data_IF_288367050471
#
_entry.id   IF_288367050471
#
_cell.length_a   1.000
_cell.length_b   1.000
_cell.length_c   1.000
_cell.angle_alpha   90.00
_cell.angle_beta   90.00
_cell.angle_gamma   90.00
#
_symmetry.space_group_name_H-M   'P 1'
#
loop_
_entity.id
_entity.type
_entity.pdbx_description
1 polymer ?
#
# COMPACT_ATOMS: atom_id res chain seq x y z
N UNK A 1 -5.34 -12.04 4.03
CA UNK A 1 -4.09 -12.12 3.56
C UNK A 1 -4.12 -13.45 3.01
N UNK A 2 -3.05 -13.20 1.35
CA UNK A 2 -3.00 -14.21 0.79
C UNK A 2 -1.85 -14.99 0.70
N UNK A 3 -2.13 -16.56 1.19
CA UNK A 3 -0.37 -17.12 1.17
C UNK A 3 0.94 -17.10 -0.01
N UNK A 4 0.00 -17.00 -1.03
CA UNK A 4 0.49 -17.01 -2.16
C UNK A 4 0.98 -15.74 -3.11
N UNK A 5 0.33 -14.52 -2.15
CA UNK A 5 0.80 -13.26 -2.44
C UNK A 5 2.18 -13.88 -1.64
N UNK A 6 2.10 -13.47 -0.32
CA UNK A 6 3.52 -13.67 0.68
C UNK A 6 4.56 -14.44 0.48
N UNK A 7 3.98 -16.13 -0.45
CA UNK A 7 5.10 -16.57 -1.52
C UNK A 7 6.12 -15.79 -2.44
N UNK A 8 5.12 -15.11 -3.44
CA UNK A 8 5.35 -14.22 -4.05
C UNK A 8 6.69 -12.96 -3.50
N UNK A 9 6.24 -12.48 -2.36
CA UNK A 9 7.15 -11.58 -1.92
C UNK A 9 8.49 -12.15 -1.05
N UNK A 10 8.25 -13.19 -0.78
CA UNK A 10 9.30 -13.69 -0.12
C UNK A 10 10.45 -14.63 -1.33
N UNK A 11 10.38 -13.94 -2.73
CA UNK A 11 10.59 -14.79 -3.79
C UNK A 11 11.01 -16.34 -3.96
N UNK A 12 9.98 -17.16 -3.23
CA UNK A 12 10.50 -18.56 -3.21
C UNK A 12 9.75 -19.49 -3.64
N UNK A 13 9.55 -19.37 -4.98
CA UNK A 13 8.54 -19.84 -5.95
C UNK A 13 9.18 -21.65 -5.98
N UNK A 14 10.16 -21.98 -5.86
CA UNK A 14 10.79 -23.31 -5.45
C UNK A 14 10.58 -24.09 -4.22
N UNK A 15 9.93 -23.61 -3.48
CA UNK A 15 9.64 -23.99 -1.68
C UNK A 15 8.02 -23.56 -1.34
N UNK A 16 7.31 -23.56 -2.15
CA UNK A 16 5.77 -23.69 -1.99
C UNK A 16 4.90 -24.51 -0.77
N UNK A 17 6.23 -25.82 -1.28
CA UNK A 17 5.30 -26.90 -0.25
C UNK A 17 6.38 -27.24 1.10
N UNK A 18 7.05 -26.25 1.59
CA UNK A 18 8.21 -27.01 2.64
C UNK A 18 6.82 -26.37 3.97
N UNK A 19 6.65 -27.47 4.49
CA UNK A 19 5.70 -26.96 5.84
C UNK A 19 5.96 -26.53 7.23
N UNK A 20 7.83 -26.13 7.13
CA UNK A 20 7.96 -25.42 8.30
C UNK A 20 8.26 -24.10 7.65
N UNK A 21 8.29 -23.39 5.94
CA UNK A 21 8.04 -22.26 6.26
C UNK A 21 6.60 -21.97 5.75
N UNK A 22 5.32 -22.72 5.60
CA UNK A 22 3.94 -22.64 5.82
C UNK A 22 3.39 -22.04 7.25
N UNK A 23 4.01 -23.21 7.89
CA UNK A 23 3.73 -23.25 9.60
C UNK A 23 4.22 -21.90 10.08
N UNK A 24 5.46 -20.85 9.46
CA UNK A 24 6.05 -20.21 10.11
C UNK A 24 5.19 -18.66 9.36
N UNK A 25 4.52 -18.77 7.91
CA UNK A 25 3.70 -18.25 7.58
C UNK A 25 2.10 -17.92 8.49
N UNK A 26 2.14 -19.15 8.95
CA UNK A 26 0.72 -18.64 9.26
C UNK A 26 0.65 -17.97 10.89
N UNK A 27 2.28 -18.14 11.62
CA UNK A 27 2.33 -18.01 13.00
C UNK A 27 2.40 -16.13 12.82
N UNK A 28 2.71 -15.79 11.55
CA UNK A 28 2.88 -14.11 11.22
C UNK A 28 2.06 -13.89 10.94
N UNK A 29 1.24 -14.59 10.13
CA UNK A 29 -0.21 -14.24 9.74
C UNK A 29 -1.16 -14.03 11.62
N UNK A 30 -1.45 -14.75 11.85
CA UNK A 30 -2.03 -14.49 13.20
C UNK A 30 -1.30 -13.59 13.98
N UNK A 31 -0.54 -13.17 14.27
CA UNK A 31 0.22 -12.35 14.91
C UNK A 31 -0.35 -11.04 14.42
N UNK A 32 -0.24 -10.63 13.12
CA UNK A 32 -0.12 -9.78 12.63
C UNK A 32 -2.00 -9.06 13.29
N UNK A 33 -2.64 -10.16 12.40
CA UNK A 33 -4.01 -10.22 12.60
C UNK A 33 -4.25 -10.01 14.16
N UNK A 34 -3.75 -10.41 15.21
CA UNK A 34 -3.90 -9.88 16.24
C UNK A 34 -3.51 -8.70 17.14
N UNK A 35 -2.08 -8.24 16.12
CA UNK A 35 -1.48 -6.96 17.03
C UNK A 35 -1.93 -5.81 15.89
N UNK A 36 -2.00 -5.88 14.47
CA UNK A 36 -1.98 -4.60 13.76
C UNK A 36 -3.02 -4.17 13.79
N UNK A 37 -3.40 -2.54 13.61
CA UNK A 37 -4.68 -1.98 13.34
C UNK A 37 -4.68 -1.11 12.49
N UNK A 38 -4.83 -1.70 11.21
CA UNK A 38 -4.98 -0.59 10.15
C UNK A 38 -6.24 1.09 10.04
N UNK A 39 -5.41 1.41 9.72
CA UNK A 39 -6.19 3.14 9.46
C UNK A 39 -6.03 3.62 8.25
N UNK A 40 -7.16 3.86 7.45
CA UNK A 40 -7.52 4.38 6.25
C UNK A 40 -7.76 5.79 6.12
N UNK A 41 -7.91 6.51 5.28
CA UNK A 41 -8.70 7.86 4.55
C UNK A 41 -8.65 7.76 3.44
N UNK A 42 -9.68 7.71 2.79
CA UNK A 42 -10.21 8.22 1.83
C UNK A 42 -11.30 9.21 1.50
N UNK A 43 -11.30 10.10 -0.05
CA UNK A 43 -11.70 10.80 -0.48
C UNK A 43 -11.74 11.19 -1.66
N UNK A 44 -12.93 11.54 -2.42
CA UNK A 44 -13.41 11.36 -3.36
C UNK A 44 -13.15 12.74 -3.70
N UNK A 45 -12.41 13.08 -5.08
CA UNK A 45 -12.38 14.92 -5.83
C UNK A 45 -12.96 14.55 -6.94
N UNK A 46 -13.46 15.90 -7.41
CA UNK A 46 -13.69 16.16 -9.13
C UNK A 46 -11.92 15.91 -9.32
N UNK A 47 -11.73 15.76 -10.71
CA UNK A 47 -10.31 15.98 -11.15
C UNK A 47 -10.21 16.23 -12.73
N UNK A 48 -9.18 17.28 -12.93
CA UNK A 48 -9.22 16.93 -14.57
C UNK A 48 -8.40 16.20 -14.86
N UNK A 49 -8.23 15.57 -15.96
CA UNK A 49 -7.27 14.25 -16.86
C UNK A 49 -6.90 15.32 -18.17
N UNK A 50 -5.51 15.95 -18.21
CA UNK A 50 -4.70 16.23 -19.56
C UNK A 50 -3.88 14.97 -19.98
N UNK A 51 -3.12 15.84 -20.84
CA UNK A 51 -2.38 14.37 -21.95
C UNK A 51 -1.36 13.83 -20.76
N UNK A 52 -0.52 14.91 -19.88
CA UNK A 52 0.56 14.25 -18.98
C UNK A 52 0.40 14.57 -17.74
N UNK A 53 -0.50 14.48 -16.81
CA UNK A 53 -1.45 14.80 -15.49
C UNK A 53 -2.51 14.76 -15.09
N UNK A 54 -2.40 14.34 -13.97
CA UNK A 54 -4.21 14.61 -12.92
C UNK A 54 -4.01 15.67 -12.35
N UNK A 55 -4.86 16.99 -12.15
CA UNK A 55 -5.08 18.38 -11.66
C UNK A 55 -6.24 17.47 -10.78
N UNK A 56 -6.29 18.26 -9.82
CA UNK A 56 -7.05 18.18 -8.48
C UNK A 56 -6.99 19.22 -7.74
N UNK A 57 -7.94 19.49 -6.63
CA UNK A 57 -7.95 20.71 -5.35
C UNK A 57 -6.72 21.68 -5.13
N UNK A 58 -6.49 22.67 -6.83
CA UNK A 58 -5.37 23.32 -7.03
C UNK A 58 -3.70 22.78 -6.91
N UNK A 59 -3.57 21.64 -6.56
CA UNK A 59 -2.48 20.74 -7.20
C UNK A 59 -2.50 19.71 -8.38
N UNK A 60 -1.19 19.45 -8.87
CA UNK A 60 -0.78 18.61 -10.16
C UNK A 60 0.12 17.70 -9.91
N UNK A 61 -0.69 16.70 -10.30
CA UNK A 61 0.50 15.16 -10.30
C UNK A 61 1.09 15.18 -11.47
N UNK A 62 2.27 15.27 -11.82
CA UNK A 62 2.74 14.66 -13.66
C UNK A 62 3.27 13.11 -13.88
N UNK A 63 2.22 13.49 -14.61
CA UNK A 63 2.59 11.56 -15.12
C UNK A 63 1.91 11.25 -15.98
N UNK A 64 2.51 10.87 -17.35
CA UNK A 64 1.78 10.67 -18.50
C UNK A 64 1.08 9.35 -18.64
N UNK A 65 1.97 8.33 -17.71
CA UNK A 65 1.28 7.09 -17.56
C UNK A 65 0.35 6.88 -16.52
N UNK A 66 0.33 7.67 -15.41
CA UNK A 66 -1.15 8.03 -14.93
C UNK A 66 -1.85 8.40 -15.57
N UNK A 67 -2.08 9.60 -16.02
CA UNK A 67 -2.89 10.24 -16.93
C UNK A 67 -3.56 9.41 -18.07
N UNK A 68 -2.88 8.36 -19.02
CA UNK A 68 -3.55 7.62 -19.71
C UNK A 68 -3.85 5.67 -19.11
N UNK A 69 -3.54 6.16 -17.78
CA UNK A 69 -4.34 5.41 -16.74
C UNK A 69 -5.94 5.53 -16.50
N UNK A 70 -5.97 6.63 -15.95
CA UNK A 70 -7.36 7.15 -15.79
C UNK A 70 -7.64 8.32 -17.16
N UNK A 71 -7.40 8.20 -18.04
CA UNK A 71 -7.91 8.81 -19.39
C UNK A 71 -9.96 8.52 -18.93
N UNK A 72 -10.17 9.66 -19.38
CA UNK A 72 -11.63 10.08 -19.32
C UNK A 72 -12.45 9.61 -17.72
N UNK A 73 -11.71 9.83 -16.39
CA UNK A 73 -12.20 9.66 -15.35
C UNK A 73 -12.59 11.51 -15.07
N UNK A 74 -13.44 12.28 -14.24
CA UNK A 74 -14.12 13.08 -14.14
C UNK A 74 -13.83 13.10 -12.63
N UNK A 75 -13.26 11.46 -11.76
CA UNK A 75 -13.20 12.07 -10.14
C UNK A 75 -12.29 10.91 -10.17
N UNK A 76 -11.44 11.10 -9.03
CA UNK A 76 -10.67 10.06 -8.69
C UNK A 76 -10.83 10.30 -6.84
N UNK A 77 -10.31 9.26 -6.71
CA UNK A 77 -10.01 8.81 -4.98
C UNK A 77 -8.71 8.65 -5.07
N UNK A 78 -8.53 9.58 -3.83
CA UNK A 78 -6.90 9.46 -2.94
C UNK A 78 -7.35 9.41 -1.95
N UNK A 79 -6.49 8.28 -1.35
CA UNK A 79 -6.51 7.38 0.02
C UNK A 79 -5.19 7.29 0.25
N UNK A 80 -4.95 7.22 1.74
CA UNK A 80 -3.32 6.44 2.69
C UNK A 80 -4.26 5.66 3.44
N UNK A 81 -3.02 4.58 3.97
CA UNK A 81 -3.05 3.66 4.42
C UNK A 81 -2.11 3.35 5.37
N UNK A 82 -2.38 2.68 6.56
CA UNK A 82 -1.15 2.58 7.33
C UNK A 82 -1.65 1.27 8.47
N UNK A 83 -0.38 0.55 8.52
CA UNK A 83 -0.86 -0.57 9.60
C UNK A 83 -0.36 -0.20 10.66
N UNK A 84 -0.24 1.26 11.66
CA UNK A 84 0.15 1.65 12.10
C UNK A 84 1.45 1.33 13.13
N UNK A 85 2.07 2.28 14.12
CA UNK A 85 3.17 1.98 14.55
C UNK A 85 3.72 0.93 14.63
N UNK A 86 2.84 -0.52 14.96
CA UNK A 86 2.50 -1.92 15.84
C UNK A 86 3.44 -3.13 14.96
N UNK A 87 3.23 -2.50 13.40
CA UNK A 87 4.05 -3.11 11.94
C UNK A 87 5.73 -2.77 12.50
N UNK A 88 6.22 -1.51 13.05
CA UNK A 88 7.56 -1.66 12.87
C UNK A 88 8.43 -2.21 14.12
N UNK A 89 6.91 -2.17 15.21
CA UNK A 89 7.37 -2.89 16.47
C UNK A 89 7.84 -4.38 16.00
N UNK A 90 6.83 -4.95 15.21
CA UNK A 90 6.87 -6.60 15.06
C UNK A 90 8.46 -6.53 13.70
N UNK A 91 8.48 -5.79 13.35
CA UNK A 91 10.20 -5.55 12.31
C UNK A 91 11.01 -5.56 13.01
N UNK A 92 11.35 -4.74 13.91
CA UNK A 92 12.43 -4.32 15.17
C UNK A 92 13.06 -5.56 15.58
N UNK A 93 11.57 -6.58 16.17
CA UNK A 93 11.43 -7.33 17.36
C UNK A 93 12.30 -8.72 16.07
N UNK A 94 11.28 -8.99 14.85
CA UNK A 94 11.98 -9.93 14.25
C UNK A 94 13.12 -10.04 13.37
N UNK A 95 14.13 -8.34 13.02
CA UNK A 95 15.21 -8.45 12.76
C UNK A 95 16.10 -9.27 13.76
N UNK A 96 15.78 -9.03 15.08
CA UNK A 96 16.86 -9.91 15.63
C UNK A 96 16.88 -11.09 16.16
N UNK A 97 15.70 -11.55 15.99
CA UNK A 97 15.40 -12.73 16.55
C UNK A 97 15.64 -14.11 15.12
N UNK A 98 16.03 -13.66 14.01
CA UNK A 98 16.57 -14.71 13.06
C UNK A 98 15.83 -14.45 11.40
N UNK A 99 16.90 -13.69 10.79
CA UNK A 99 16.92 -13.11 9.40
C UNK A 99 15.40 -14.49 8.45
N UNK A 100 15.55 -14.92 8.75
CA UNK A 100 14.25 -16.29 8.17
C UNK A 100 12.58 -15.33 8.49
N UNK A 101 12.22 -15.32 9.88
CA UNK A 101 11.00 -14.80 10.49
C UNK A 101 10.92 -13.24 10.00
N UNK A 102 11.94 -12.64 10.45
CA UNK A 102 12.40 -11.18 9.46
C UNK A 102 11.48 -10.93 8.69
N UNK A 103 12.31 -12.02 7.75
CA UNK A 103 11.92 -11.51 5.96
C UNK A 103 10.20 -11.96 5.60
N UNK A 104 9.88 -12.88 6.28
CA UNK A 104 8.43 -13.99 6.12
C UNK A 104 7.77 -12.62 6.97
N UNK A 105 7.80 -11.95 8.36
CA UNK A 105 7.20 -11.03 8.65
C UNK A 105 6.74 -10.17 7.60
N UNK A 106 7.54 -9.55 7.16
CA UNK A 106 7.90 -8.58 6.06
C UNK A 106 6.50 -8.96 4.72
N UNK A 107 7.04 -9.73 4.50
CA UNK A 107 5.92 -10.48 3.36
C UNK A 107 4.93 -10.39 3.83
N UNK A 108 4.53 -10.88 5.34
CA UNK A 108 2.77 -11.06 5.56
C UNK A 108 2.24 -9.48 5.94
N UNK A 109 3.36 -8.38 6.43
CA UNK A 109 2.71 -7.06 6.33
C UNK A 109 2.40 -6.81 4.99
N UNK A 110 3.36 -6.41 4.40
CA UNK A 110 3.31 -6.07 2.45
C UNK A 110 1.78 -7.01 2.43
N UNK A 111 1.39 -8.08 2.25
CA UNK A 111 0.12 -8.50 2.13
C UNK A 111 -0.61 -7.96 3.06
N UNK A 112 -0.65 -7.82 4.26
CA UNK A 112 -1.61 -6.83 5.04
C UNK A 112 -1.79 -5.79 4.41
N UNK A 113 -1.42 -4.33 3.91
CA UNK A 113 -1.71 -3.77 3.51
C UNK A 113 -1.93 -4.07 2.37
N UNK A 114 -1.96 -4.90 1.55
CA UNK A 114 -2.41 -4.71 0.00
C UNK A 114 -4.09 -4.96 0.34
N UNK A 115 -4.10 -6.13 1.40
CA UNK A 115 -5.84 -6.26 1.95
C UNK A 115 -6.24 -5.48 2.40
N UNK A 116 -5.85 -4.77 3.26
CA UNK A 116 -6.20 -2.69 3.73
C UNK A 116 -6.49 -1.97 2.17
N UNK A 117 -5.88 -1.75 1.67
CA UNK A 117 -6.17 -1.28 0.37
C UNK A 117 -7.11 -2.06 -0.40
N UNK A 118 -6.92 -3.08 -0.48
CA UNK A 118 -8.43 -4.17 -1.65
C UNK A 118 -9.66 -3.78 -0.70
N UNK A 119 -9.57 -3.42 0.25
CA UNK A 119 -11.35 -3.40 1.02
C UNK A 119 -11.65 -1.63 0.55
N UNK A 120 -10.93 -0.69 1.18
CA UNK A 120 -11.00 0.44 0.46
C UNK A 120 -11.65 0.32 -1.03
N UNK A 121 -11.05 -0.29 -2.08
CA UNK A 121 -11.50 -0.91 -3.61
C UNK A 121 -13.08 -1.34 -3.26
N UNK A 122 -13.37 -2.12 -2.67
CA UNK A 122 -14.32 -2.95 -2.63
C UNK A 122 -15.53 -2.11 -2.02
N UNK A 123 -15.36 -1.22 -0.52
CA UNK A 123 -16.47 -0.14 -0.46
C UNK A 123 -17.07 0.72 -1.26
N UNK A 124 -15.55 0.85 -2.34
CA UNK A 124 -16.36 1.78 -3.38
C UNK A 124 -16.73 1.56 -4.46
N UNK A 125 -16.45 -0.01 -4.75
CA UNK A 125 -17.46 -0.28 -5.68
C UNK A 125 -18.58 -1.24 -4.98
N UNK A 126 -18.82 -1.31 -4.11
CA UNK A 126 -20.00 -2.27 -3.53
C UNK A 126 -21.14 -0.49 -3.48
N UNK A 127 -20.64 0.87 -3.72
CA UNK A 127 -21.35 1.97 -3.64
C UNK A 127 -21.71 2.03 -5.28
N UNK A 128 -21.37 1.37 -6.14
CA UNK A 128 -21.44 1.32 -7.39
C UNK A 128 -20.91 2.16 -8.14
N UNK A 129 -19.29 2.61 -7.95
CA UNK A 129 -18.42 3.12 -8.27
C UNK A 129 -17.10 2.26 -9.01
N UNK A 130 -17.12 2.25 -10.53
CA UNK A 130 -16.17 1.72 -11.13
C UNK A 130 -15.12 2.07 -11.32
N UNK A 131 -14.23 1.27 -10.73
CA UNK A 131 -12.58 2.20 -10.62
C UNK A 131 -11.67 1.50 -11.52
N UNK A 132 -10.51 2.60 -12.22
CA UNK A 132 -9.54 1.98 -12.63
C UNK A 132 -8.43 1.61 -12.03
N UNK A 133 -7.61 0.56 -12.15
CA UNK A 133 -6.30 -0.06 -11.29
C UNK A 133 -5.61 1.26 -10.67
N UNK A 134 -5.34 0.75 -9.50
CA UNK A 134 -4.88 1.82 -8.40
C UNK A 134 -3.20 2.18 -8.61
N UNK A 135 -3.00 3.19 -8.45
CA UNK A 135 -1.47 3.88 -8.71
C UNK A 135 -0.83 4.46 -7.58
N UNK A 136 0.08 4.72 -7.41
CA UNK A 136 1.16 4.99 -6.30
C UNK A 136 2.02 6.11 -6.86
N UNK A 137 2.78 6.86 -6.15
CA UNK A 137 3.61 7.80 -6.35
C UNK A 137 5.10 6.75 -6.08
N UNK A 138 6.28 6.81 -6.52
CA UNK A 138 7.08 6.11 -6.71
C UNK A 138 6.65 4.85 -7.62
N UNK A 139 5.62 4.79 -8.76
CA UNK A 139 5.70 3.85 -9.81
C UNK A 139 5.38 4.74 -10.94
N UNK A 140 6.43 4.01 -12.03
CA UNK A 140 6.58 4.25 -13.53
C UNK A 140 7.13 5.43 -13.43
N UNK A 141 6.97 6.63 -14.09
CA UNK A 141 6.94 8.02 -14.24
C UNK A 141 6.55 9.21 -13.25
N UNK A 142 5.56 8.73 -12.59
CA UNK A 142 4.57 9.06 -11.30
C UNK A 142 6.11 9.29 -10.20
N UNK A 143 6.70 10.48 -9.72
CA UNK A 143 8.08 11.12 -9.08
C UNK A 143 7.63 10.69 -7.55
N UNK A 144 8.47 9.90 -6.66
CA UNK A 144 7.72 9.75 -5.25
C UNK A 144 7.70 10.62 -4.73
N UNK A 145 8.50 11.84 -4.72
CA UNK A 145 7.98 13.21 -4.02
C UNK A 145 6.75 13.71 -4.32
N UNK A 146 5.73 13.27 -4.94
CA UNK A 146 4.22 14.04 -5.25
C UNK A 146 3.51 13.23 -3.88
N UNK A 147 4.23 12.11 -3.01
CA UNK A 147 3.27 12.25 -2.09
C UNK A 147 2.90 12.90 -1.00
N UNK A 148 4.05 14.07 -0.64
CA UNK A 148 3.70 15.34 0.14
C UNK A 148 2.34 15.71 -0.54
N UNK A 149 2.25 15.94 -1.56
CA UNK A 149 0.96 16.61 -1.96
C UNK A 149 -0.23 16.03 -1.30
N UNK A 150 -0.05 14.69 -1.47
CA UNK A 150 -1.46 13.84 -0.76
C UNK A 150 -1.24 13.78 0.65
N UNK A 151 -0.30 13.57 1.30
CA UNK A 151 -0.04 13.85 2.36
C UNK A 151 -0.69 14.80 2.86
N UNK A 152 -0.56 16.23 2.22
CA UNK A 152 -1.01 17.83 2.91
C UNK A 152 -2.88 17.53 2.43
N UNK A 153 -3.13 17.61 1.34
CA UNK A 153 -3.97 17.26 0.70
C UNK A 153 -5.23 16.35 1.54
N UNK A 154 -4.90 15.11 2.26
CA UNK A 154 -5.25 14.68 3.22
C UNK A 154 -5.59 15.14 4.28
N UNK A 155 -4.46 15.35 4.71
CA UNK A 155 -3.95 16.12 6.23
C UNK A 155 -3.69 14.16 7.05
N UNK A 156 -2.99 13.29 6.54
CA UNK A 156 -3.00 11.71 6.59
C UNK A 156 -2.05 11.70 8.38
N UNK A 157 -1.19 12.69 8.32
CA UNK A 157 -0.26 12.54 9.79
C UNK A 157 -1.30 12.96 10.78
N UNK A 158 -1.61 13.74 10.67
CA UNK A 158 -2.76 14.12 11.69
C UNK A 158 -3.91 13.18 11.84
N UNK A 159 -4.45 12.47 11.15
CA UNK A 159 -6.04 11.94 10.81
C UNK A 159 -5.17 10.46 11.24
N UNK A 160 -4.61 10.00 10.30
CA UNK A 160 -4.57 8.41 10.75
C UNK A 160 -2.52 7.83 11.33
N UNK A 161 -2.52 9.30 11.14
CA UNK A 161 -1.04 9.05 11.96
C UNK A 161 0.27 8.64 10.71
N UNK A 162 0.00 8.70 9.84
CA UNK A 162 1.03 7.87 8.95
C UNK A 162 2.19 9.27 8.49
N UNK A 163 3.44 8.98 8.50
CA UNK A 163 4.51 9.87 8.44
C UNK A 163 5.19 9.53 7.64
N UNK A 164 5.84 10.67 6.35
CA UNK A 164 6.81 10.21 5.29
C UNK A 164 8.25 10.24 6.18
N UNK A 165 8.76 9.57 5.90
CA UNK A 165 10.42 9.50 6.74
C UNK A 165 11.24 9.02 5.20
N UNK A 166 12.35 9.06 5.40
CA UNK A 166 13.40 8.45 4.36
C UNK A 166 13.29 7.13 3.99
N UNK A 167 13.04 6.15 5.39
CA UNK A 167 12.71 4.91 5.52
C UNK A 167 11.32 4.32 4.59
N UNK A 168 10.14 5.52 4.80
CA UNK A 168 9.16 5.24 3.98
C UNK A 168 9.05 5.35 2.48
N UNK A 169 10.01 5.99 1.91
CA UNK A 169 9.95 5.62 0.62
C UNK A 169 10.69 4.34 0.00
N UNK A 170 11.27 3.58 0.91
CA UNK A 170 11.32 1.86 0.75
C UNK A 170 10.47 1.36 0.16
N UNK A 171 9.42 1.29 1.87
CA UNK A 171 8.11 0.67 1.66
C UNK A 171 6.96 0.94 0.70
N UNK A 172 7.01 1.46 0.47
CA UNK A 172 5.93 2.00 -0.49
C UNK A 172 6.60 1.36 -2.20
N UNK A 173 7.62 1.04 -2.63
CA UNK A 173 8.32 -0.15 -3.24
C UNK A 173 7.83 -1.07 -3.33
N UNK A 174 7.11 -1.67 -2.49
CA UNK A 174 7.37 -3.10 -2.11
C UNK A 174 6.14 -3.93 -2.54
N UNK A 175 5.33 -2.79 -3.19
CA UNK A 175 4.08 -3.08 -4.01
C UNK A 175 4.39 -3.46 -5.32
N UNK A 176 5.28 -3.35 -6.31
CA UNK A 176 4.95 -4.06 -7.57
C UNK A 176 4.33 -5.50 -7.82
N UNK A 177 3.38 -5.56 -8.18
CA UNK A 177 2.92 -7.16 -8.90
C UNK A 177 3.33 -6.69 -10.32
#
# INVERSE_FOLDING_TARGET
>A
MNKTEILHYLRTASRVDDPRLLALIDDCMAEVDATVQPRTLERIFPCRVTEDALEVEGFTLKSRRLAQTIAGCDRVCIFGATLGFECDRLLRTYSVDGIARGAVMQAVLASKIEEVCDGIENRLRAQGLTLRQRYSPGYFDLDITEQRKIFALLDLTKRIGLTLSAVSYTHLRAHET
#
